data_IF_586363269177
#
_entry.id   IF_586363269177
#
_cell.length_a   1.000
_cell.length_b   1.000
_cell.length_c   1.000
_cell.angle_alpha   90.00
_cell.angle_beta   90.00
_cell.angle_gamma   90.00
#
_symmetry.space_group_name_H-M   'P 1'
#
loop_
_entity.id
_entity.type
_entity.pdbx_description
1 polymer ?
#
# COMPACT_ATOMS: atom_id res chain seq x y z
N UNK A 1 -47.57 14.32 -1.80
CA UNK A 1 -47.64 12.96 -1.18
C UNK A 1 -45.89 12.31 -1.11
N UNK A 2 -46.10 13.08 0.64
CA UNK A 2 -44.49 12.77 0.94
C UNK A 2 -44.78 11.22 1.85
N UNK A 3 -43.51 10.22 1.41
CA UNK A 3 -43.29 9.16 2.38
C UNK A 3 -42.26 9.71 3.09
N UNK A 4 -42.34 9.73 4.53
CA UNK A 4 -41.50 10.34 5.63
C UNK A 4 -41.12 8.43 6.29
N UNK A 5 -39.73 8.05 6.03
CA UNK A 5 -39.49 6.63 6.36
C UNK A 5 -38.85 7.34 8.08
N UNK A 6 -39.46 6.61 9.05
CA UNK A 6 -38.95 7.07 10.66
C UNK A 6 -37.78 6.04 10.66
N UNK A 7 -37.06 7.46 10.87
CA UNK A 7 -35.38 6.90 11.12
C UNK A 7 -35.49 6.12 12.82
N UNK A 8 -35.69 5.20 12.53
CA UNK A 8 -35.81 4.30 14.56
C UNK A 8 -33.98 3.80 14.09
N UNK A 9 -33.99 5.08 15.51
CA UNK A 9 -32.66 5.10 16.24
C UNK A 9 -32.66 3.72 17.23
N UNK A 10 -31.92 2.63 16.48
CA UNK A 10 -31.39 1.53 17.86
C UNK A 10 -30.20 1.92 17.92
N UNK A 11 -30.24 2.04 18.82
CA UNK A 11 -29.13 2.66 20.15
C UNK A 11 -29.14 1.53 20.77
N UNK A 12 -27.83 0.88 19.52
CA UNK A 12 -27.36 -0.27 19.73
C UNK A 12 -26.03 0.27 20.82
N UNK A 13 -25.51 -0.17 21.66
CA UNK A 13 -23.91 0.15 22.25
C UNK A 13 -22.84 -0.15 21.75
N UNK A 14 -22.37 0.69 21.07
CA UNK A 14 -21.13 0.86 20.18
C UNK A 14 -20.14 -0.13 20.95
N UNK A 15 -19.93 -1.28 20.83
CA UNK A 15 -18.50 -1.72 21.07
C UNK A 15 -17.51 -0.64 20.90
N UNK A 16 -17.16 -0.09 21.66
CA UNK A 16 -16.01 0.86 21.50
C UNK A 16 -14.97 0.90 20.79
N UNK A 17 -14.24 -0.86 20.66
CA UNK A 17 -13.23 -1.51 20.25
C UNK A 17 -13.06 -1.51 18.92
N UNK A 18 -14.19 -1.49 18.00
CA UNK A 18 -14.21 -1.53 16.53
C UNK A 18 -13.95 0.16 15.55
N UNK A 19 -13.07 0.70 16.67
CA UNK A 19 -12.42 1.60 15.40
C UNK A 19 -11.76 0.77 14.50
N UNK A 20 -12.48 1.14 13.16
CA UNK A 20 -11.58 0.79 11.55
C UNK A 20 -10.55 1.61 11.93
N UNK A 21 -9.40 0.38 11.87
CA UNK A 21 -7.73 0.99 11.92
C UNK A 21 -7.68 0.79 10.64
N UNK A 22 -7.16 2.27 10.19
CA UNK A 22 -7.19 1.83 8.66
C UNK A 22 -5.07 1.91 8.30
N UNK A 23 -4.42 1.00 8.97
CA UNK A 23 -3.36 0.57 8.97
C UNK A 23 -2.72 0.02 7.55
N UNK A 24 -3.63 -0.45 7.05
CA UNK A 24 -2.68 -0.71 5.63
C UNK A 24 -3.63 -0.47 4.19
N UNK A 25 -3.11 -0.15 2.93
CA UNK A 25 -4.06 -0.29 1.91
C UNK A 25 -5.37 -1.40 2.18
N UNK A 26 -5.25 -2.22 2.53
CA UNK A 26 -5.79 -3.40 2.56
C UNK A 26 -7.27 -3.74 3.85
N UNK A 27 -7.83 -3.90 3.82
CA UNK A 27 -9.19 -3.81 4.56
C UNK A 27 -9.02 -5.07 5.71
N UNK A 28 -9.10 -4.51 6.54
CA UNK A 28 -8.54 -5.48 7.99
C UNK A 28 -8.89 -7.24 8.37
N UNK A 29 -10.06 -7.40 8.14
CA UNK A 29 -10.86 -8.80 8.00
C UNK A 29 -11.02 -9.01 6.70
N UNK A 30 -11.77 -8.31 5.46
CA UNK A 30 -11.86 -8.99 3.88
C UNK A 30 -12.60 -7.27 3.61
N UNK A 31 -12.41 -7.08 2.09
CA UNK A 31 -13.15 -5.81 1.80
C UNK A 31 -12.05 -5.46 0.58
N UNK A 32 -12.80 -4.51 -0.50
CA UNK A 32 -12.63 -3.96 -1.41
C UNK A 32 -11.60 -2.56 -1.62
N UNK A 33 -10.47 -2.59 -1.66
CA UNK A 33 -10.17 -1.21 -1.93
C UNK A 33 -10.29 -0.98 -3.13
N UNK A 34 -10.40 0.65 -3.88
CA UNK A 34 -10.42 0.70 -5.35
C UNK A 34 -9.69 2.56 -4.76
N UNK A 35 -8.75 2.68 -5.73
CA UNK A 35 -7.88 3.90 -5.24
C UNK A 35 -7.76 4.34 -6.79
N UNK A 36 -7.37 5.90 -6.89
CA UNK A 36 -6.59 6.60 -8.32
C UNK A 36 -6.19 7.57 -7.69
N UNK A 37 -4.76 7.79 -8.08
CA UNK A 37 -4.15 8.80 -8.01
C UNK A 37 -3.60 8.91 -9.37
N UNK A 38 -2.88 10.31 -9.50
CA UNK A 38 -2.81 11.76 -10.19
C UNK A 38 -1.75 12.18 -9.82
N UNK A 39 -0.46 12.17 -10.66
CA UNK A 39 0.82 12.62 -10.63
C UNK A 39 1.68 13.23 -11.79
N UNK A 40 1.57 14.39 -11.98
CA UNK A 40 2.50 15.50 -13.13
C UNK A 40 3.80 15.45 -13.37
N UNK A 41 4.73 15.13 -14.52
CA UNK A 41 6.08 15.39 -13.70
C UNK A 41 6.20 16.29 -15.06
N UNK A 42 6.83 17.29 -15.23
CA UNK A 42 6.88 18.28 -16.57
C UNK A 42 8.72 18.04 -16.52
N UNK A 43 8.67 17.71 -17.78
CA UNK A 43 9.97 17.48 -18.55
C UNK A 43 10.09 18.32 -19.99
N UNK A 44 11.04 19.41 -18.93
CA UNK A 44 11.50 20.56 -20.32
C UNK A 44 10.26 20.83 -21.68
N UNK A 45 9.21 20.83 -21.17
CA UNK A 45 8.53 21.76 -22.34
C UNK A 45 7.10 20.57 -22.16
N UNK A 46 7.68 19.40 -22.28
CA UNK A 46 6.19 18.20 -22.09
C UNK A 46 5.88 17.96 -21.05
N UNK A 47 4.60 17.85 -20.65
CA UNK A 47 4.01 17.25 -19.19
C UNK A 47 3.71 15.54 -19.36
N UNK A 48 4.73 14.45 -18.50
CA UNK A 48 4.70 13.76 -18.25
C UNK A 48 3.25 13.06 -16.98
N UNK A 49 2.58 12.85 -17.15
CA UNK A 49 1.63 12.52 -16.27
C UNK A 49 1.16 10.84 -15.83
N UNK A 50 1.20 10.78 -14.82
CA UNK A 50 1.15 9.40 -14.08
C UNK A 50 0.05 8.77 -13.41
N UNK A 51 -0.81 8.30 -13.94
CA UNK A 51 -2.19 7.86 -13.21
C UNK A 51 -2.03 6.31 -13.10
N UNK A 52 -2.50 5.95 -11.72
CA UNK A 52 -2.37 4.63 -11.08
C UNK A 52 -3.57 4.50 -10.15
N UNK A 53 -4.33 3.62 -11.19
CA UNK A 53 -5.42 3.01 -10.81
C UNK A 53 -4.82 2.04 -9.99
N UNK A 54 -5.66 1.13 -8.56
CA UNK A 54 -5.39 0.27 -7.52
C UNK A 54 -6.63 -0.38 -7.41
N UNK A 55 -6.74 -1.47 -7.24
CA UNK A 55 -7.75 -2.48 -7.02
C UNK A 55 -7.20 -3.75 -6.12
N UNK A 56 -7.77 -3.29 -5.11
CA UNK A 56 -7.16 -4.39 -3.93
C UNK A 56 -8.42 -5.45 -3.32
N UNK A 57 -8.47 -6.29 -3.42
CA UNK A 57 -9.60 -7.43 -2.83
C UNK A 57 -8.99 -8.60 -1.74
N UNK A 58 -9.64 -8.23 -0.42
CA UNK A 58 -8.52 -9.10 0.35
C UNK A 58 -9.63 -10.01 1.22
N UNK A 59 -9.74 -11.35 1.24
CA UNK A 59 -10.93 -12.49 1.35
C UNK A 59 -10.22 -12.92 2.60
N UNK A 60 -10.77 -13.02 3.96
CA UNK A 60 -10.43 -13.87 5.27
C UNK A 60 -10.90 -15.61 4.49
N UNK A 61 -10.14 -16.27 4.15
CA UNK A 61 -10.44 -17.40 4.00
C UNK A 61 -10.31 -18.09 5.50
N UNK A 62 -9.81 -18.39 6.45
CA UNK A 62 -10.30 -18.72 7.94
C UNK A 62 -9.89 -17.71 8.90
N UNK A 63 -11.25 -18.00 9.91
CA UNK A 63 -10.84 -17.03 10.95
C UNK A 63 -11.28 -17.43 12.55
N UNK A 64 -10.43 -17.97 13.18
CA UNK A 64 -10.78 -18.26 14.74
C UNK A 64 -10.83 -17.58 15.61
N UNK A 65 -11.95 -17.24 15.93
CA UNK A 65 -11.32 -16.09 17.61
C UNK A 65 -11.98 -16.40 18.71
N UNK A 66 -12.53 -17.70 18.93
CA UNK A 66 -12.87 -18.71 20.06
C UNK A 66 -12.22 -18.28 21.20
N UNK A 67 -10.76 -18.31 21.02
CA UNK A 67 -10.04 -18.80 21.96
C UNK A 67 -9.16 -17.67 22.19
N UNK A 68 -8.22 -17.77 23.11
CA UNK A 68 -6.63 -16.31 23.30
C UNK A 68 -6.46 -16.59 22.14
N UNK A 69 -6.03 -18.10 21.22
CA UNK A 69 -4.66 -18.85 20.26
C UNK A 69 -5.96 -18.46 18.82
N UNK A 70 -6.06 -17.01 18.88
CA UNK A 70 -7.08 -16.73 17.73
C UNK A 70 -6.02 -16.87 16.40
N UNK A 71 -6.83 -17.42 15.65
CA UNK A 71 -6.13 -18.21 14.13
C UNK A 71 -6.61 -16.57 13.12
N UNK A 72 -6.28 -16.44 12.39
CA UNK A 72 -6.60 -16.01 10.77
C UNK A 72 -5.83 -15.85 9.82
N UNK A 73 -6.24 -16.96 8.39
CA UNK A 73 -5.73 -16.38 7.02
C UNK A 73 -6.66 -15.87 6.40
N UNK A 74 -5.43 -14.55 5.65
CA UNK A 74 -6.10 -13.93 4.77
C UNK A 74 -5.43 -13.91 3.49
N UNK A 75 -6.13 -13.82 2.17
CA UNK A 75 -5.30 -13.77 1.26
C UNK A 75 -6.33 -12.87 0.13
N UNK A 76 -6.02 -12.48 -0.96
CA UNK A 76 -6.84 -11.64 -1.73
C UNK A 76 -6.39 -11.42 -2.89
N UNK A 77 -6.07 -10.38 -3.84
CA UNK A 77 -5.78 -9.98 -5.28
C UNK A 77 -5.47 -8.58 -5.31
N UNK A 78 -4.32 -7.94 -5.82
CA UNK A 78 -4.26 -6.94 -5.51
C UNK A 78 -3.59 -6.16 -7.17
N UNK A 79 -4.49 -5.39 -7.88
CA UNK A 79 -4.05 -4.99 -9.06
C UNK A 79 -3.64 -3.50 -8.96
N UNK A 80 -2.60 -3.15 -9.71
CA UNK A 80 -2.02 -1.58 -9.87
C UNK A 80 -1.33 -1.45 -11.03
N UNK A 81 -2.14 -0.88 -12.10
CA UNK A 81 -1.84 -0.06 -13.22
C UNK A 81 -1.05 1.35 -13.32
N UNK A 82 -0.40 1.61 -13.93
CA UNK A 82 0.43 2.56 -13.96
C UNK A 82 0.72 3.27 -15.61
N UNK A 83 0.06 4.20 -15.80
CA UNK A 83 -0.39 4.87 -17.39
C UNK A 83 0.44 6.05 -17.34
N UNK A 84 0.96 6.75 -18.28
CA UNK A 84 2.05 7.22 -18.71
C UNK A 84 1.41 7.78 -19.79
N UNK A 85 1.16 9.40 -19.99
CA UNK A 85 0.30 10.49 -20.78
C UNK A 85 1.77 10.56 -21.63
N UNK A 86 2.68 10.67 -21.90
CA UNK A 86 3.94 10.86 -22.82
C UNK A 86 5.24 9.50 -22.13
N UNK A 87 5.55 8.60 -23.09
CA UNK A 87 6.66 7.76 -22.80
C UNK A 87 7.70 7.13 -23.49
N UNK A 88 7.90 8.10 -24.53
CA UNK A 88 8.62 7.75 -25.89
C UNK A 88 9.91 6.92 -26.14
N UNK A 89 10.27 7.76 -24.75
CA UNK A 89 11.74 7.29 -24.03
C UNK A 89 12.15 6.08 -23.23
N UNK A 90 10.83 5.76 -22.95
CA UNK A 90 10.85 4.50 -21.66
C UNK A 90 10.25 3.48 -22.52
N UNK A 91 9.82 3.68 -23.39
CA UNK A 91 9.71 2.58 -24.65
C UNK A 91 7.86 1.83 -24.13
N UNK A 92 7.94 2.08 -23.42
CA UNK A 92 6.10 1.71 -23.10
C UNK A 92 5.54 2.71 -22.15
N UNK A 93 4.33 2.68 -22.30
CA UNK A 93 2.86 3.73 -21.56
C UNK A 93 2.46 3.24 -20.94
N UNK A 94 2.10 1.97 -20.86
CA UNK A 94 0.89 1.24 -19.71
C UNK A 94 1.49 0.25 -19.37
N UNK A 95 1.79 -0.17 -18.44
CA UNK A 95 2.27 -1.15 -16.98
C UNK A 95 1.32 -1.72 -16.36
N UNK A 96 1.56 -2.78 -15.88
CA UNK A 96 0.01 -3.47 -15.31
C UNK A 96 1.12 -4.51 -14.25
N UNK A 97 0.81 -4.94 -12.74
CA UNK A 97 1.23 -5.67 -12.07
C UNK A 97 -0.62 -6.15 -11.06
N UNK A 98 -0.21 -7.43 -11.15
CA UNK A 98 -1.02 -8.02 -10.70
C UNK A 98 -0.13 -9.04 -9.37
N UNK A 99 -0.88 -8.90 -8.08
CA UNK A 99 0.17 -9.25 -6.56
C UNK A 99 -1.06 -10.65 -6.05
N UNK A 100 -0.50 -11.44 -5.76
CA UNK A 100 -1.47 -12.13 -4.43
C UNK A 100 -0.68 -12.34 -3.00
N UNK A 101 -1.40 -11.31 -2.32
CA UNK A 101 -1.31 -11.62 -0.72
C UNK A 101 -1.47 -12.52 0.16
N UNK A 102 -0.90 -12.74 0.76
CA UNK A 102 -1.01 -13.79 2.43
C UNK A 102 -1.04 -13.43 3.19
N UNK A 103 -1.84 -13.39 4.08
CA UNK A 103 -1.46 -13.05 5.48
C UNK A 103 -1.76 -14.00 6.74
N UNK A 104 -1.30 -14.74 7.14
CA UNK A 104 -1.17 -16.54 8.25
C UNK A 104 -0.50 -15.11 9.90
N UNK A 105 -2.13 -15.14 10.89
CA UNK A 105 -1.54 -14.66 11.65
C UNK A 105 -2.11 -15.95 13.10
N UNK A 106 -1.40 -15.77 13.83
CA UNK A 106 -1.84 -16.69 14.99
C UNK A 106 -1.15 -15.81 16.46
N UNK A 107 -2.62 -15.99 17.44
CA UNK A 107 -2.26 -15.23 18.73
C UNK A 107 -1.76 -16.13 19.39
N UNK A 108 -0.44 -16.12 20.36
CA UNK A 108 0.51 -16.39 20.85
C UNK A 108 -0.62 -16.26 22.42
N UNK A 109 -0.42 -15.06 22.84
CA UNK A 109 -1.44 -14.90 24.08
C UNK A 109 -2.65 -13.56 23.61
N UNK A 110 -2.70 -12.64 24.60
CA UNK A 110 -3.93 -11.96 24.49
C UNK A 110 -3.50 -10.40 24.36
N UNK A 111 -2.04 -10.61 24.45
CA UNK A 111 -0.64 -9.24 24.09
C UNK A 111 0.00 -9.52 22.94
N UNK A 112 0.47 -10.72 22.84
CA UNK A 112 1.25 -11.30 21.51
C UNK A 112 0.81 -12.22 20.34
N UNK A 113 1.32 -11.61 19.38
CA UNK A 113 0.75 -12.37 18.16
C UNK A 113 1.97 -12.54 17.08
N UNK A 114 2.08 -13.67 16.42
CA UNK A 114 3.07 -14.08 15.22
C UNK A 114 1.75 -13.61 14.15
N UNK A 115 2.60 -13.39 13.25
CA UNK A 115 2.30 -14.03 11.40
C UNK A 115 3.07 -13.82 10.14
N UNK A 116 2.87 -14.64 9.68
CA UNK A 116 3.79 -14.52 8.33
C UNK A 116 3.12 -13.71 7.51
N UNK A 117 3.70 -12.95 6.50
CA UNK A 117 3.22 -12.25 5.45
C UNK A 117 3.84 -12.53 4.16
N UNK A 118 2.62 -13.31 3.38
CA UNK A 118 3.39 -13.41 1.70
C UNK A 118 3.02 -12.32 0.74
N UNK A 119 4.01 -12.10 -0.48
CA UNK A 119 3.01 -11.33 -1.56
C UNK A 119 4.41 -12.09 -2.83
N UNK A 120 3.11 -12.38 -3.77
CA UNK A 120 4.02 -12.41 -5.11
C UNK A 120 3.27 -11.39 -6.21
N UNK A 121 4.46 -11.00 -6.75
CA UNK A 121 3.52 -10.33 -7.82
C UNK A 121 4.26 -10.37 -9.12
N UNK A 122 3.92 -10.53 -10.04
CA UNK A 122 3.98 -9.95 -11.72
C UNK A 122 3.82 -8.84 -12.14
N UNK A 123 4.90 -7.89 -12.53
CA UNK A 123 4.61 -6.73 -13.23
C UNK A 123 5.50 -6.37 -14.13
N UNK A 124 4.36 -5.94 -15.34
CA UNK A 124 5.27 -5.71 -16.40
C UNK A 124 4.39 -4.69 -17.79
N UNK A 125 4.75 -4.59 -18.64
CA UNK A 125 4.21 -3.97 -19.55
C UNK A 125 3.70 -5.09 -20.92
N UNK A 126 3.53 -6.40 -20.57
CA UNK A 126 2.74 -7.43 -20.83
C UNK A 126 2.63 -7.63 -22.36
N UNK A 127 4.24 -7.38 -22.99
CA UNK A 127 4.44 -7.13 -24.53
C UNK A 127 5.17 -8.73 -24.53
N UNK A 128 5.07 -9.41 -24.02
CA UNK A 128 5.71 -10.59 -24.09
C UNK A 128 5.45 -11.47 -23.33
N UNK A 129 5.73 -12.83 -23.44
CA UNK A 129 5.57 -14.23 -22.18
C UNK A 129 6.09 -13.72 -20.88
N UNK A 130 5.62 -14.17 -19.89
CA UNK A 130 6.11 -13.90 -18.22
C UNK A 130 7.00 -15.48 -18.11
N UNK A 131 7.67 -14.81 -17.54
CA UNK A 131 8.80 -16.13 -17.34
C UNK A 131 8.97 -16.01 -15.45
N UNK A 132 9.12 -17.24 -15.13
CA UNK A 132 9.79 -17.35 -14.01
C UNK A 132 10.71 -16.38 -13.15
N UNK A 133 11.43 -15.54 -13.75
CA UNK A 133 12.36 -14.21 -13.69
C UNK A 133 11.35 -13.38 -13.27
N UNK A 134 10.15 -13.05 -13.80
CA UNK A 134 9.02 -11.93 -13.71
C UNK A 134 8.19 -12.04 -12.07
N UNK A 135 8.85 -12.90 -11.45
CA UNK A 135 7.78 -12.67 -10.24
C UNK A 135 8.64 -12.02 -9.24
N UNK A 136 8.20 -11.23 -8.51
CA UNK A 136 8.29 -10.37 -7.20
C UNK A 136 7.81 -11.07 -6.14
N UNK A 137 9.11 -11.47 -5.35
CA UNK A 137 8.31 -11.80 -4.14
C UNK A 137 8.70 -11.33 -2.93
N UNK A 138 7.71 -10.82 -1.44
CA UNK A 138 8.25 -10.58 -0.30
C UNK A 138 7.98 -11.87 0.53
N UNK A 139 8.09 -12.10 1.44
CA UNK A 139 8.41 -13.05 2.75
C UNK A 139 8.70 -12.29 3.99
N UNK A 140 7.77 -12.65 4.94
CA UNK A 140 8.13 -11.90 5.91
C UNK A 140 7.30 -12.47 7.71
N UNK A 141 8.15 -12.69 8.69
CA UNK A 141 7.60 -13.05 9.86
C UNK A 141 7.14 -11.85 10.80
N UNK A 142 6.43 -11.73 11.45
CA UNK A 142 6.11 -10.45 11.95
C UNK A 142 5.93 -10.83 13.76
N UNK A 143 6.44 -10.38 14.80
CA UNK A 143 5.70 -10.61 16.09
C UNK A 143 5.24 -8.59 16.55
N UNK A 144 3.87 -8.95 16.82
CA UNK A 144 3.31 -8.23 17.28
C UNK A 144 2.87 -8.32 18.51
N UNK A 145 2.53 -6.48 19.24
CA UNK A 145 2.65 -6.92 20.69
C UNK A 145 1.12 -6.06 20.91
N UNK A 146 0.74 -5.81 21.69
CA UNK A 146 -0.64 -5.15 22.20
C UNK A 146 -0.71 -5.20 23.73
N UNK A 147 0.35 -4.28 24.43
CA UNK A 147 0.11 -3.80 25.63
C UNK A 147 -1.16 -3.39 26.41
N UNK A 148 -2.06 -3.13 25.49
CA UNK A 148 -3.24 -2.36 25.90
C UNK A 148 -4.59 -2.50 24.68
N UNK A 149 -5.72 -1.53 25.54
CA UNK A 149 -6.72 -1.48 24.21
C UNK A 149 -6.00 -0.07 23.18
N UNK A 150 -5.24 0.39 23.25
CA UNK A 150 -5.31 1.51 22.42
C UNK A 150 -3.34 1.27 21.41
N UNK A 151 -3.03 0.57 21.93
CA UNK A 151 -1.71 0.51 21.39
C UNK A 151 -1.41 -0.60 20.80
N UNK A 152 -1.14 -0.64 19.54
CA UNK A 152 -0.37 -2.15 19.12
C UNK A 152 0.79 -1.57 18.59
N UNK A 153 1.85 -2.55 18.30
CA UNK A 153 3.06 -2.48 17.84
C UNK A 153 3.60 -3.38 17.13
N UNK A 154 4.04 -3.81 16.25
CA UNK A 154 5.30 -5.28 15.72
C UNK A 154 6.33 -5.09 15.07
N UNK A 155 7.18 -5.57 14.75
CA UNK A 155 8.13 -5.29 13.78
C UNK A 155 8.20 -6.75 12.78
N UNK A 156 8.52 -6.70 11.68
CA UNK A 156 8.09 -7.65 10.50
C UNK A 156 9.88 -7.85 9.85
N UNK A 157 10.11 -8.92 10.09
CA UNK A 157 11.54 -9.39 9.70
C UNK A 157 11.37 -9.44 7.64
N UNK A 158 11.60 -8.83 6.85
CA UNK A 158 11.25 -9.15 5.73
C UNK A 158 11.98 -9.16 4.63
N UNK A 159 11.75 -9.97 4.25
CA UNK A 159 13.26 -10.51 3.04
C UNK A 159 11.93 -10.09 1.56
N UNK A 160 12.77 -9.62 0.79
CA UNK A 160 12.02 -8.62 -0.53
C UNK A 160 13.18 -9.46 -1.92
N UNK A 161 12.76 -9.67 -2.87
CA UNK A 161 13.15 -10.38 -4.39
C UNK A 161 12.73 -9.74 -5.15
N UNK A 162 12.93 -8.75 -6.08
CA UNK A 162 12.81 -7.68 -6.94
C UNK A 162 13.67 -7.44 -7.50
N UNK A 163 13.40 -6.53 -9.08
CA UNK A 163 14.18 -6.62 -10.17
C UNK A 163 15.39 -5.85 -9.67
N UNK A 164 15.51 -4.84 -8.95
CA UNK A 164 16.74 -4.46 -7.96
C UNK A 164 17.47 -5.03 -7.08
N UNK A 165 17.31 -6.58 -6.84
CA UNK A 165 18.12 -7.16 -5.89
C UNK A 165 17.12 -7.72 -4.54
N UNK A 166 18.29 -8.52 -3.85
CA UNK A 166 17.21 -9.11 -2.88
C UNK A 166 17.46 -8.80 -1.27
N UNK A 167 16.80 -8.24 -0.80
CA UNK A 167 16.98 -7.83 0.95
C UNK A 167 16.47 -8.30 1.74
N UNK A 168 16.84 -8.02 2.88
CA UNK A 168 15.88 -8.59 4.38
C UNK A 168 15.91 -7.71 5.41
N UNK A 169 15.27 -6.81 5.33
CA UNK A 169 14.64 -5.57 5.95
C UNK A 169 14.07 -5.87 7.35
N UNK A 170 14.27 -5.20 8.39
CA UNK A 170 13.13 -4.94 9.83
C UNK A 170 12.53 -3.60 9.37
N UNK A 171 10.94 -4.38 9.50
CA UNK A 171 9.96 -3.06 9.33
C UNK A 171 8.87 -3.21 10.25
N UNK A 172 9.06 -2.09 10.72
CA UNK A 172 8.60 -1.56 12.21
C UNK A 172 6.87 -1.23 11.95
N UNK A 173 5.81 -1.79 12.08
CA UNK A 173 4.59 -1.39 12.86
C UNK A 173 4.04 -0.38 14.02
N UNK A 174 3.18 0.42 13.63
CA UNK A 174 2.26 1.02 14.61
C UNK A 174 1.18 1.96 14.91
N UNK A 175 0.58 0.86 15.69
CA UNK A 175 -1.17 1.30 15.69
C UNK A 175 -1.34 2.16 16.74
N UNK A 176 -1.99 3.47 17.25
CA UNK A 176 -1.74 3.93 18.28
C UNK A 176 -3.03 5.04 18.85
N UNK A 177 -4.01 4.82 19.41
CA UNK A 177 -4.93 5.48 19.66
C UNK A 177 -4.42 6.79 20.78
N UNK A 178 -3.90 7.42 20.56
CA UNK A 178 -3.57 8.97 21.52
C UNK A 178 -4.07 9.10 22.24
N UNK A 179 -5.94 9.30 21.94
CA UNK A 179 -6.67 9.76 22.52
C UNK A 179 -8.19 9.77 21.83
N UNK A 180 -9.07 9.69 22.58
CA UNK A 180 -10.49 9.67 21.97
C UNK A 180 -10.59 10.22 20.48
N UNK A 181 -9.70 11.58 20.16
CA UNK A 181 -9.81 11.89 18.62
C UNK A 181 -8.75 11.68 18.07
N UNK A 182 -6.96 11.61 18.13
CA UNK A 182 -6.14 11.68 18.39
C UNK A 182 -5.33 9.99 17.31
N UNK A 183 -5.44 9.74 16.49
CA UNK A 183 -4.86 8.38 16.11
C UNK A 183 -3.52 8.49 14.80
N UNK A 184 -2.78 7.57 15.57
CA UNK A 184 -1.27 7.57 14.76
C UNK A 184 -1.18 5.72 14.20
N UNK A 185 -0.91 5.97 12.74
CA UNK A 185 -0.88 4.53 12.41
C UNK A 185 0.32 4.45 11.15
N UNK A 186 0.96 3.59 11.30
CA UNK A 186 2.20 3.37 10.37
C UNK A 186 2.40 2.02 10.50
N UNK A 187 3.11 1.97 9.06
CA UNK A 187 4.26 0.84 8.65
C UNK A 187 5.72 1.17 8.05
N UNK A 188 6.81 1.45 9.13
CA UNK A 188 7.75 2.56 8.71
C UNK A 188 9.06 1.90 8.02
N UNK A 189 9.50 2.90 7.45
CA UNK A 189 9.15 3.56 6.44
C UNK A 189 8.46 4.21 5.33
N UNK A 190 7.51 2.61 5.02
CA UNK A 190 6.80 3.13 3.73
C UNK A 190 4.94 3.84 3.84
N UNK A 191 4.85 4.20 5.19
CA UNK A 191 3.85 5.10 5.26
C UNK A 191 3.43 5.17 6.67
N UNK A 192 3.11 6.56 7.06
CA UNK A 192 2.53 6.98 8.71
C UNK A 192 1.51 7.85 8.24
N UNK A 193 0.56 8.09 9.40
CA UNK A 193 -0.63 8.61 9.13
C UNK A 193 -1.06 8.94 10.63
N UNK A 194 -1.14 10.37 10.44
CA UNK A 194 -1.75 11.01 12.13
C UNK A 194 -3.01 11.21 11.70
N UNK A 195 -4.12 11.17 12.32
CA UNK A 195 -5.71 11.86 12.07
C UNK A 195 -6.20 12.43 13.10
N UNK A 196 -7.58 13.30 12.90
CA UNK A 196 -7.73 13.61 13.99
C UNK A 196 -9.47 13.22 13.69
N UNK A 197 -9.85 12.85 14.57
CA UNK A 197 -11.42 12.85 14.38
C UNK A 197 -12.19 13.95 14.65
N UNK A 198 -12.74 14.74 13.80
CA UNK A 198 -13.93 15.55 13.37
C UNK A 198 -15.57 15.22 14.12
N UNK A 199 -15.71 14.20 13.69
CA UNK A 199 -17.09 13.45 14.33
C UNK A 199 -16.99 11.57 13.67
N UNK A 200 -18.01 10.91 14.41
CA UNK A 200 -17.63 9.48 14.51
C UNK A 200 -17.63 8.96 13.01
N UNK A 201 -18.07 10.19 11.99
CA UNK A 201 -17.81 9.60 10.39
C UNK A 201 -16.99 10.13 9.98
N UNK A 202 -16.37 11.63 10.39
CA UNK A 202 -15.42 12.05 9.25
C UNK A 202 -13.95 11.96 10.37
N UNK A 203 -12.66 12.29 9.51
CA UNK A 203 -11.68 12.31 10.00
C UNK A 203 -10.64 12.92 8.96
N UNK A 204 -9.52 13.87 9.26
CA UNK A 204 -8.92 14.61 8.68
C UNK A 204 -7.50 14.37 9.68
N UNK A 205 -6.65 14.58 8.71
CA UNK A 205 -5.00 14.26 9.16
C UNK A 205 -3.90 14.91 8.12
N UNK A 206 -3.04 14.06 8.46
CA UNK A 206 -1.56 14.36 7.87
C UNK A 206 -0.95 13.15 7.52
N UNK A 207 -0.79 12.47 5.71
CA UNK A 207 0.02 11.19 5.69
C UNK A 207 1.38 11.34 5.01
N UNK A 208 2.16 10.38 5.38
CA UNK A 208 3.31 9.98 4.15
C UNK A 208 4.21 9.28 3.94
N UNK A 209 4.16 9.24 2.73
CA UNK A 209 3.75 7.80 2.18
C UNK A 209 5.56 7.54 1.47
N UNK A 210 6.15 6.42 1.26
CA UNK A 210 7.04 6.06 0.59
C UNK A 210 7.09 5.46 -0.27
N UNK A 211 6.15 5.08 -1.58
CA UNK A 211 6.00 4.08 -2.44
C UNK A 211 6.64 4.04 -3.50
N UNK A 212 6.86 3.01 -4.12
CA UNK A 212 7.44 2.29 -5.31
C UNK A 212 7.03 1.26 -5.52
N UNK A 213 6.87 1.21 -7.24
CA UNK A 213 7.10 -0.22 -8.08
C UNK A 213 7.77 -0.11 -9.26
N UNK A 214 7.97 -1.54 -9.43
CA UNK A 214 8.60 -1.77 -10.58
C UNK A 214 8.20 -3.06 -11.68
N UNK A 215 8.66 -2.63 -12.85
CA UNK A 215 7.63 -2.83 -14.05
C UNK A 215 8.46 -4.02 -14.78
N UNK A 216 8.66 -4.93 -15.31
CA UNK A 216 9.38 -5.22 -16.56
C UNK A 216 9.27 -4.48 -17.45
N UNK A 217 10.16 -4.52 -18.53
CA UNK A 217 9.98 -3.79 -19.75
C UNK A 217 10.52 -4.67 -20.84
N UNK A 218 9.73 -4.93 -21.90
CA UNK A 218 9.96 -6.24 -22.90
C UNK A 218 9.88 -5.83 -24.27
N UNK A 219 10.26 -3.76 -24.43
CA UNK A 219 10.52 -3.83 -25.62
C UNK A 219 12.35 -3.51 -26.46
N UNK A 220 12.89 -3.96 -25.38
CA UNK A 220 14.90 -3.53 -25.76
C UNK A 220 15.17 -5.02 -25.94
N UNK A 221 16.39 -4.66 -26.92
CA UNK A 221 17.11 -5.94 -27.03
C UNK A 221 17.71 -6.37 -25.95
N UNK A 222 17.74 -5.63 -24.95
CA UNK A 222 18.37 -5.77 -23.37
C UNK A 222 17.02 -6.19 -22.41
N UNK A 223 17.31 -7.34 -21.48
CA UNK A 223 16.43 -7.16 -20.54
C UNK A 223 16.06 -5.59 -19.94
N UNK A 224 15.34 -4.54 -19.44
CA UNK A 224 14.98 -3.82 -18.78
C UNK A 224 14.06 -3.53 -17.71
N UNK A 225 14.00 -2.88 -16.51
CA UNK A 225 13.01 -2.59 -15.61
C UNK A 225 12.32 -1.43 -15.77
N UNK A 226 11.06 -0.58 -15.34
CA UNK A 226 10.84 0.86 -14.62
C UNK A 226 10.64 0.96 -13.68
N UNK A 227 11.24 1.35 -13.08
CA UNK A 227 11.51 1.41 -11.44
C UNK A 227 10.65 3.19 -11.02
N UNK A 228 9.34 3.19 -10.49
CA UNK A 228 8.88 4.27 -9.68
C UNK A 228 9.21 4.52 -8.58
N UNK A 229 9.66 5.91 -7.84
CA UNK A 229 9.71 6.23 -6.96
C UNK A 229 8.74 6.96 -6.06
N UNK A 230 8.51 7.10 -5.39
CA UNK A 230 7.26 8.45 -4.96
C UNK A 230 7.27 9.10 -3.84
N UNK A 231 8.15 9.59 -2.97
CA UNK A 231 7.86 9.72 -1.61
C UNK A 231 7.11 11.17 -1.46
N UNK A 232 5.93 10.89 -0.81
CA UNK A 232 5.04 12.07 -0.71
C UNK A 232 4.77 12.23 0.99
N UNK A 233 4.03 13.65 1.01
CA UNK A 233 3.43 14.11 2.36
C UNK A 233 1.76 14.90 2.00
N UNK A 234 1.43 14.80 2.80
CA UNK A 234 -0.33 15.37 2.38
C UNK A 234 -1.06 15.15 3.38
N UNK A 235 -2.05 15.79 3.08
CA UNK A 235 -3.60 15.73 3.56
C UNK A 235 -4.10 15.00 2.98
N UNK A 236 -4.93 14.29 4.44
CA UNK A 236 -5.76 13.02 4.38
C UNK A 236 -7.13 13.59 4.51
N UNK A 237 -8.27 13.29 4.07
CA UNK A 237 -9.84 13.28 4.82
C UNK A 237 -10.43 11.92 3.95
N UNK A 238 -10.92 11.36 5.68
CA UNK A 238 -12.03 10.49 5.17
C UNK A 238 -13.06 10.53 5.72
N UNK A 239 -13.56 9.81 5.18
CA UNK A 239 -15.56 10.17 5.45
C UNK A 239 -16.12 8.22 5.30
N UNK A 240 -16.64 7.91 6.74
CA UNK A 240 -17.79 7.02 6.46
C UNK A 240 -18.89 7.25 5.41
N UNK A 241 -18.92 7.04 4.75
CA UNK A 241 -20.77 7.14 3.98
C UNK A 241 -21.93 5.76 4.86
N UNK A 242 -20.99 4.62 5.23
CA UNK A 242 -21.89 3.80 6.24
C UNK A 242 -21.03 3.08 6.76
N UNK A 243 -21.70 1.83 7.66
CA UNK A 243 -20.75 0.54 8.63
C UNK A 243 -19.52 -0.04 7.53
N UNK A 244 -20.10 0.18 5.68
CA UNK A 244 -19.50 -0.91 5.19
C UNK A 244 -18.60 0.21 4.28
N UNK A 245 -18.95 1.03 4.27
CA UNK A 245 -18.16 2.40 2.98
C UNK A 245 -17.20 3.16 3.23
N UNK A 246 -16.08 3.88 3.03
CA UNK A 246 -15.39 4.50 3.54
C UNK A 246 -15.00 5.51 1.98
N UNK A 247 -14.79 6.65 2.11
CA UNK A 247 -14.11 7.60 0.89
C UNK A 247 -13.29 8.01 1.54
N UNK A 248 -11.80 8.14 0.69
CA UNK A 248 -10.33 8.74 1.42
C UNK A 248 -10.39 9.66 0.62
N UNK A 249 -9.99 10.85 0.85
CA UNK A 249 -9.26 11.67 0.03
C UNK A 249 -7.69 11.99 0.48
N UNK A 250 -7.00 12.13 -0.49
CA UNK A 250 -5.68 12.82 -0.24
C UNK A 250 -4.70 13.63 -0.70
N UNK A 251 -4.57 14.95 -0.61
CA UNK A 251 -3.86 15.70 -1.65
C UNK A 251 -2.59 16.05 -0.77
N UNK A 252 -1.57 16.37 -1.90
CA UNK A 252 -0.28 16.26 -1.14
C UNK A 252 0.31 16.76 -1.97
N UNK A 253 2.22 16.57 -1.70
CA UNK A 253 3.27 16.85 -2.63
C UNK A 253 4.35 15.83 -2.53
N UNK A 254 5.05 15.30 -3.54
CA UNK A 254 5.84 14.06 -3.55
C UNK A 254 7.43 15.28 -3.03
N UNK A 255 8.43 14.86 -2.38
CA UNK A 255 9.24 15.34 -2.15
C UNK A 255 10.08 14.63 -2.58
N UNK A 256 10.04 13.64 -2.83
CA UNK A 256 10.99 12.66 -4.03
C UNK A 256 10.57 11.62 -5.13
N UNK A 257 10.43 11.96 -6.45
CA UNK A 257 9.87 11.69 -7.63
C UNK A 257 10.69 11.21 -8.60
N UNK A 258 11.09 9.75 -8.85
CA UNK A 258 11.44 9.49 -9.69
C UNK A 258 10.93 8.66 -10.98
N UNK A 259 11.27 8.62 -11.86
CA UNK A 259 11.15 7.37 -12.80
C UNK A 259 12.04 6.72 -13.42
N UNK A 260 12.90 5.74 -13.47
CA UNK A 260 14.05 5.69 -13.72
C UNK A 260 13.91 3.91 -14.52
N UNK A 261 14.78 3.99 -15.89
CA UNK A 261 14.57 2.29 -16.09
C UNK A 261 16.09 2.00 -15.85
N UNK A 262 16.66 0.85 -15.46
CA UNK A 262 17.44 0.06 -15.32
C UNK A 262 17.44 -1.57 -16.26
N UNK A 263 18.53 -1.82 -16.83
CA UNK A 263 19.27 -2.87 -17.00
C UNK A 263 19.07 -3.84 -15.88
N UNK A 264 18.56 -5.17 -16.57
CA UNK A 264 17.92 -6.29 -15.26
C UNK A 264 19.51 -7.15 -14.62
N UNK A 265 20.83 -6.72 -15.54
CA UNK A 265 21.99 -7.69 -14.87
C UNK A 265 22.50 -6.31 -13.85
N UNK A 266 21.97 -5.00 -13.75
CA UNK A 266 22.11 -4.68 -12.29
C UNK A 266 21.84 -4.75 -11.26
N UNK A 267 21.62 -5.97 -10.72
CA UNK A 267 21.02 -6.52 -9.41
C UNK A 267 22.13 -6.33 -8.57
N UNK A 268 21.79 -5.02 -7.49
CA UNK A 268 22.84 -5.81 -6.29
C UNK A 268 22.58 -7.07 -5.45
N UNK A 269 24.07 -7.43 -4.88
CA UNK A 269 23.71 -8.02 -4.08
C UNK A 269 22.75 -8.57 -3.04
N UNK A 270 23.09 -9.34 -1.81
CA UNK A 270 22.09 -9.42 -0.80
C UNK A 270 22.53 -8.32 0.58
N UNK A 271 23.75 -8.13 0.32
CA UNK A 271 24.38 -7.47 1.55
C UNK A 271 24.78 -5.76 0.73
N UNK A 272 24.52 -5.79 -0.48
CA UNK A 272 24.59 -4.38 -1.48
C UNK A 272 23.58 -3.22 -1.27
N UNK A 273 22.56 -3.71 -0.15
CA UNK A 273 21.67 -2.29 0.00
C UNK A 273 22.12 -0.69 -0.35
N UNK A 274 23.12 -0.92 0.79
CA UNK A 274 23.97 0.87 0.38
C UNK A 274 24.24 0.92 -1.43
N UNK A 275 24.82 0.10 -1.79
CA UNK A 275 24.47 0.20 -3.39
C UNK A 275 23.93 0.22 -4.65
N UNK A 276 22.39 0.21 -4.02
CA UNK A 276 21.69 0.93 -4.93
C UNK A 276 21.42 2.03 -5.83
N UNK A 277 21.80 2.60 -5.05
CA UNK A 277 22.54 4.13 -5.50
C UNK A 277 23.54 4.57 -6.54
N UNK A 278 24.52 3.46 -6.84
CA UNK A 278 25.31 3.35 -7.27
C UNK A 278 25.27 2.67 -8.88
N UNK A 279 23.69 2.44 -9.01
CA UNK A 279 22.99 1.96 -10.84
C UNK A 279 23.05 3.01 -11.25
N UNK A 280 22.83 2.95 -12.33
CA UNK A 280 23.31 4.05 -13.68
C UNK A 280 21.69 3.49 -14.28
N UNK A 281 21.13 4.99 -14.59
CA UNK A 281 19.68 4.83 -15.04
C UNK A 281 19.97 4.94 -16.53
N UNK A 282 19.19 3.83 -17.58
CA UNK A 282 19.14 4.37 -18.95
C UNK A 282 18.57 5.75 -19.30
N UNK A 283 17.43 5.55 -18.50
CA UNK A 283 16.37 6.88 -18.20
C UNK A 283 16.27 7.35 -17.13
N UNK A 284 16.06 8.61 -16.50
CA UNK A 284 15.59 9.62 -15.42
C UNK A 284 15.25 10.77 -15.43
N UNK A 285 13.80 10.65 -15.46
CA UNK A 285 12.98 11.68 -14.75
C UNK A 285 13.04 11.58 -12.97
N UNK A 286 12.98 12.98 -12.97
CA UNK A 286 13.40 13.55 -11.56
C UNK A 286 12.49 14.68 -11.35
N UNK A 287 10.61 15.00 -10.73
CA UNK A 287 10.77 16.17 -10.53
C UNK A 287 9.77 15.75 -9.24
N UNK A 288 9.37 16.81 -8.13
CA UNK A 288 8.59 16.97 -7.35
C UNK A 288 7.23 17.31 -7.85
N UNK A 289 6.25 16.75 -7.66
CA UNK A 289 4.58 17.23 -7.84
C UNK A 289 3.78 17.45 -7.23
N UNK A 290 2.52 18.14 -7.31
CA UNK A 290 1.01 17.31 -6.15
C UNK A 290 0.82 16.48 -6.99
N UNK A 291 0.32 15.39 -5.92
CA UNK A 291 -0.30 14.50 -5.86
C UNK A 291 -1.80 14.52 -5.29
N UNK A 292 -2.30 13.65 -6.14
CA UNK A 292 -3.92 13.92 -5.73
C UNK A 292 -4.73 12.61 -6.08
N UNK A 293 -5.27 12.05 -5.05
CA UNK A 293 -5.49 10.68 -4.64
C UNK A 293 -6.35 10.23 -4.39
N UNK A 294 -8.02 9.53 -5.03
CA UNK A 294 -9.31 9.43 -4.14
C UNK A 294 -9.34 8.21 -4.50
N UNK A 295 -9.82 7.30 -3.08
CA UNK A 295 -10.10 5.53 -2.79
C UNK A 295 -11.52 5.53 -1.93
N UNK A 296 -12.15 4.62 -2.50
CA UNK A 296 -13.16 4.00 -1.93
C UNK A 296 -13.09 2.50 -1.26
N UNK A 297 -13.33 2.33 -0.01
CA UNK A 297 -13.28 1.12 0.75
C UNK A 297 -14.57 0.37 1.06
N UNK A 298 -14.56 -0.79 1.06
CA UNK A 298 -15.55 -1.56 1.49
C UNK A 298 -15.49 -2.65 2.31
N UNK A 299 -15.87 -2.45 3.24
CA UNK A 299 -15.08 -3.46 4.70
C UNK A 299 -15.79 -4.60 4.45
N UNK A 300 -16.53 -5.80 5.09
CA UNK A 300 -17.08 -7.17 5.24
C UNK A 300 -16.55 -7.68 6.44
#
# INVERSE_FOLDING_TARGET
MGILLPLLGYCQNSDTTRHSRFLTTSPRLGGINVSYSVTPINTNGNTLTLRQPIVDIGIPVYKDFSTVHAVMVKTGIRYQGLFLSNGDNIGSIDFHSLSVPLLMSYSLSRSTSISFVGLATVASDFKQNIEAGDILYVAGVRVGFRPGKNLRYGVTLTYISNYSGKYLLPIPDIDWTISNRWIFTGVIPARATLRYKLTEAQSFGITGAFDGSMYRLNQSDQPQYLHLRQNNAGLIYDVKLDKWWKLTLVAGHTFMQKLETFNMDQKVPFDGFNKLNDRVANVSYRQNSFIFQGGVNYEF
#
